data_IF_741861470928
#
_entry.id   IF_741861470928
#
_cell.length_a   1.000
_cell.length_b   1.000
_cell.length_c   1.000
_cell.angle_alpha   90.00
_cell.angle_beta   90.00
_cell.angle_gamma   90.00
#
_symmetry.space_group_name_H-M   'P 1'
#
loop_
_entity.id
_entity.type
_entity.pdbx_description
1 polymer ?
#
# COMPACT_ATOMS: atom_id res chain seq x y z
N UNK A 1 -83.15 -30.26 15.96
CA UNK A 1 -83.71 -29.21 17.64
C UNK A 1 -82.66 -29.65 18.25
N UNK A 2 -82.03 -28.35 19.48
CA UNK A 2 -80.93 -28.24 20.90
C UNK A 2 -79.76 -29.06 19.89
N UNK A 3 -78.77 -28.28 21.19
CA UNK A 3 -77.18 -28.43 20.43
C UNK A 3 -76.45 -29.19 21.69
N UNK A 4 -75.08 -28.85 21.77
CA UNK A 4 -74.59 -29.28 22.90
C UNK A 4 -73.14 -30.31 22.68
N UNK A 5 -72.07 -29.31 22.56
CA UNK A 5 -70.65 -28.92 23.68
C UNK A 5 -69.30 -30.16 22.90
N UNK A 6 -68.61 -29.62 23.18
CA UNK A 6 -66.83 -29.94 22.68
C UNK A 6 -66.40 -31.79 23.41
N UNK A 7 -64.96 -31.88 23.10
CA UNK A 7 -64.30 -31.89 24.01
C UNK A 7 -63.39 -33.47 22.96
N UNK A 8 -61.85 -33.40 22.67
CA UNK A 8 -60.77 -33.25 23.20
C UNK A 8 -59.84 -33.51 22.61
N UNK A 9 -58.35 -32.30 22.61
CA UNK A 9 -57.24 -32.53 22.06
C UNK A 9 -56.95 -33.92 22.13
N UNK A 10 -56.44 -35.06 21.19
CA UNK A 10 -55.30 -35.51 21.83
C UNK A 10 -53.78 -34.99 20.97
N UNK A 11 -53.17 -34.50 21.85
CA UNK A 11 -51.55 -33.95 22.07
C UNK A 11 -50.63 -35.12 21.26
N UNK A 12 -50.27 -34.51 19.82
CA UNK A 12 -49.48 -35.95 19.40
C UNK A 12 -48.27 -34.43 19.94
N UNK A 13 -46.70 -35.41 20.20
CA UNK A 13 -45.67 -34.91 20.85
C UNK A 13 -45.20 -34.29 19.67
N UNK A 14 -44.58 -32.95 19.77
CA UNK A 14 -43.51 -32.18 19.19
C UNK A 14 -42.33 -32.83 19.29
N UNK A 15 -41.56 -33.29 18.24
CA UNK A 15 -40.39 -33.73 18.08
C UNK A 15 -39.80 -32.41 17.58
N UNK A 16 -39.33 -31.50 18.49
CA UNK A 16 -38.31 -30.36 18.13
C UNK A 16 -37.29 -31.29 17.42
N UNK A 17 -36.64 -30.12 16.31
CA UNK A 17 -35.65 -30.91 15.31
C UNK A 17 -34.32 -30.47 15.88
N UNK A 18 -33.98 -31.49 16.41
CA UNK A 18 -32.53 -31.21 17.23
C UNK A 18 -31.36 -30.69 15.90
N UNK A 19 -30.78 -29.49 16.30
CA UNK A 19 -29.71 -28.63 14.83
C UNK A 19 -28.67 -29.85 14.35
N UNK A 20 -28.27 -29.81 13.65
CA UNK A 20 -27.14 -30.45 12.79
C UNK A 20 -26.14 -30.28 13.63
N UNK A 21 -25.50 -30.97 14.36
CA UNK A 21 -24.00 -31.53 14.92
C UNK A 21 -23.26 -30.27 14.95
N UNK A 22 -22.98 -29.83 15.41
CA UNK A 22 -21.76 -28.04 16.30
C UNK A 22 -20.85 -28.78 14.85
N UNK A 23 -20.47 -27.46 14.08
CA UNK A 23 -19.46 -27.37 13.09
C UNK A 23 -18.63 -26.84 14.25
N UNK A 24 -17.99 -27.19 14.96
CA UNK A 24 -16.63 -26.80 15.11
C UNK A 24 -15.81 -26.68 14.24
N UNK A 25 -15.94 -25.35 13.92
CA UNK A 25 -15.27 -24.14 13.40
C UNK A 25 -13.88 -24.25 14.39
N UNK A 26 -12.96 -25.36 13.77
CA UNK A 26 -11.75 -25.30 14.31
C UNK A 26 -11.02 -23.51 14.20
N UNK A 27 -11.41 -22.61 14.63
CA UNK A 27 -10.46 -21.32 14.63
C UNK A 27 -9.37 -21.73 14.65
N UNK A 28 -8.71 -22.16 13.23
CA UNK A 28 -7.60 -22.20 13.02
C UNK A 28 -7.02 -21.07 13.79
N UNK A 29 -5.91 -20.69 14.85
CA UNK A 29 -5.39 -19.69 15.07
C UNK A 29 -5.00 -19.27 14.11
N UNK A 30 -4.57 -18.07 14.00
CA UNK A 30 -4.07 -17.11 12.93
C UNK A 30 -2.43 -17.34 12.63
N UNK A 31 -1.57 -18.04 13.77
CA UNK A 31 -0.67 -18.35 14.04
C UNK A 31 0.14 -19.62 12.95
N UNK A 32 -1.16 -20.20 12.54
CA UNK A 32 -1.02 -21.86 12.14
C UNK A 32 -0.69 -21.61 10.59
N UNK A 33 -0.35 -20.34 9.84
CA UNK A 33 0.04 -20.13 8.51
C UNK A 33 1.03 -19.91 8.24
N UNK A 34 1.78 -19.65 9.62
CA UNK A 34 3.37 -19.29 9.32
C UNK A 34 4.49 -20.46 9.11
N UNK A 35 4.85 -20.03 8.08
CA UNK A 35 6.44 -21.08 7.37
C UNK A 35 7.53 -20.31 8.18
N UNK A 36 8.18 -20.94 9.19
CA UNK A 36 9.95 -20.61 9.52
C UNK A 36 10.48 -20.21 8.44
N UNK A 37 10.83 -18.53 8.83
CA UNK A 37 11.96 -17.93 7.92
C UNK A 37 13.33 -18.36 8.62
N UNK A 38 14.08 -18.89 8.28
CA UNK A 38 15.28 -19.43 8.76
C UNK A 38 15.71 -18.78 10.50
N UNK A 39 16.22 -19.66 11.02
CA UNK A 39 16.58 -19.53 12.42
C UNK A 39 17.49 -18.86 12.76
N UNK A 40 17.16 -17.06 12.37
CA UNK A 40 18.25 -16.21 13.59
C UNK A 40 17.63 -15.87 14.71
N UNK A 41 18.53 -16.36 15.96
CA UNK A 41 18.01 -15.54 17.39
C UNK A 41 17.14 -14.92 17.96
N UNK A 42 16.31 -16.07 18.32
CA UNK A 42 15.15 -15.53 19.58
C UNK A 42 14.57 -13.97 19.91
N UNK A 43 14.02 -13.72 18.62
CA UNK A 43 12.90 -12.49 18.02
C UNK A 43 11.66 -13.02 17.18
N UNK A 44 10.93 -13.84 17.51
CA UNK A 44 9.82 -13.99 16.68
C UNK A 44 8.67 -12.55 16.53
N UNK A 45 9.08 -12.02 14.95
CA UNK A 45 8.51 -11.24 14.94
C UNK A 45 7.48 -11.31 13.81
N UNK A 46 6.01 -11.80 14.32
CA UNK A 46 4.53 -11.83 14.02
C UNK A 46 4.24 -10.54 13.44
N UNK A 47 4.35 -10.81 11.62
CA UNK A 47 3.39 -10.08 11.34
C UNK A 47 1.72 -10.55 10.28
N UNK A 48 1.25 -9.86 10.38
CA UNK A 48 -0.29 -9.87 9.71
C UNK A 48 -0.33 -9.71 8.11
N UNK A 49 0.67 -9.42 7.58
CA UNK A 49 0.84 -9.22 6.36
C UNK A 49 2.82 -9.67 5.69
N UNK A 50 2.15 -9.98 4.37
CA UNK A 50 3.36 -10.70 3.68
C UNK A 50 4.48 -9.38 3.73
N UNK A 51 5.41 -9.05 4.96
CA UNK A 51 6.23 -8.17 4.85
C UNK A 51 7.47 -8.78 3.84
N UNK A 52 7.50 -8.25 2.54
CA UNK A 52 8.76 -8.68 1.90
C UNK A 52 10.67 -8.79 2.45
N UNK A 53 11.01 -10.05 2.30
CA UNK A 53 12.16 -10.29 3.23
C UNK A 53 12.76 -9.02 3.26
N UNK A 54 13.27 -8.56 1.94
CA UNK A 54 14.04 -7.22 1.91
C UNK A 54 13.46 -5.95 2.99
N UNK A 55 12.35 -5.66 3.03
CA UNK A 55 11.82 -5.01 3.76
C UNK A 55 12.33 -5.12 5.11
N UNK A 56 11.74 -5.73 6.04
CA UNK A 56 12.05 -6.53 7.24
C UNK A 56 13.85 -6.23 7.33
N UNK A 57 14.37 -6.85 6.46
CA UNK A 57 15.77 -6.87 6.49
C UNK A 57 16.44 -5.59 6.82
N UNK A 58 15.88 -4.52 6.00
CA UNK A 58 16.22 -3.16 5.75
C UNK A 58 15.69 -2.42 6.78
N UNK A 59 14.54 -2.91 7.30
CA UNK A 59 13.83 -2.32 9.20
C UNK A 59 14.98 -2.32 10.02
N UNK A 60 15.33 -3.71 9.89
CA UNK A 60 16.42 -4.44 10.87
C UNK A 60 17.75 -3.89 10.96
N UNK A 61 18.53 -3.54 9.99
CA UNK A 61 19.68 -2.87 9.91
C UNK A 61 19.66 -1.40 10.19
N UNK A 62 18.58 -0.60 9.67
CA UNK A 62 18.47 0.29 10.43
C UNK A 62 18.42 0.65 11.79
N UNK A 63 17.35 -0.24 12.24
CA UNK A 63 17.41 -0.34 14.10
C UNK A 63 18.65 -0.33 14.71
N UNK A 64 19.72 -1.34 14.16
CA UNK A 64 20.87 -1.96 14.63
C UNK A 64 21.76 -0.55 14.30
N UNK A 65 21.80 0.01 13.10
CA UNK A 65 22.85 1.08 12.81
C UNK A 65 22.88 2.26 12.21
N UNK A 66 21.35 2.29 12.63
CA UNK A 66 21.00 3.69 11.82
C UNK A 66 21.40 4.49 10.30
N UNK A 67 21.26 3.26 9.38
CA UNK A 67 21.36 3.74 8.09
C UNK A 67 20.40 2.70 7.04
N UNK A 68 19.98 3.35 6.33
CA UNK A 68 19.28 2.63 5.19
C UNK A 68 19.91 2.88 4.05
N UNK A 69 19.54 1.83 2.68
CA UNK A 69 20.22 2.08 1.32
C UNK A 69 19.12 1.62 0.72
N UNK A 70 18.73 2.87 -0.26
CA UNK A 70 17.58 3.16 -0.87
C UNK A 70 17.63 2.58 -2.45
N UNK A 71 16.94 1.72 -3.11
CA UNK A 71 16.83 1.69 -4.40
C UNK A 71 16.07 2.64 -5.04
N UNK A 72 16.62 2.91 -6.62
CA UNK A 72 15.96 3.78 -7.42
C UNK A 72 14.72 3.67 -7.64
N UNK A 73 13.49 4.15 -7.65
CA UNK A 73 12.15 3.85 -8.37
C UNK A 73 12.10 3.82 -9.52
N UNK A 74 10.87 2.83 -9.12
CA UNK A 74 10.48 1.53 -10.66
C UNK A 74 10.15 2.65 -11.64
N UNK A 75 9.63 4.25 -11.97
CA UNK A 75 9.14 4.74 -12.44
C UNK A 75 10.11 5.36 -13.47
N UNK A 76 11.83 5.39 -12.41
CA UNK A 76 13.01 5.97 -13.08
C UNK A 76 13.34 4.46 -14.19
N UNK A 77 13.14 3.89 -14.33
CA UNK A 77 12.87 2.70 -15.39
C UNK A 77 13.81 1.34 -14.59
N UNK A 78 13.38 0.17 -15.21
CA UNK A 78 13.42 -1.45 -14.45
C UNK A 78 15.32 -1.27 -15.05
N UNK A 79 15.57 -1.05 -16.08
CA UNK A 79 17.41 -1.37 -16.02
C UNK A 79 18.16 -0.52 -15.13
N UNK A 80 17.55 0.64 -14.97
CA UNK A 80 18.09 1.93 -14.08
C UNK A 80 18.62 0.95 -12.72
N UNK A 81 17.08 0.24 -11.89
CA UNK A 81 16.87 -0.26 -10.40
C UNK A 81 17.85 -1.47 -10.81
N UNK A 82 17.83 -2.24 -12.07
CA UNK A 82 18.34 -3.48 -11.75
C UNK A 82 19.94 -3.10 -11.79
N UNK A 83 20.45 -2.56 -12.28
CA UNK A 83 22.01 -1.92 -12.73
C UNK A 83 22.34 -1.64 -11.23
N UNK A 84 21.73 -0.53 -10.73
CA UNK A 84 21.89 -0.56 -9.23
C UNK A 84 21.98 -1.37 -8.24
N UNK A 85 20.72 -2.33 -8.14
CA UNK A 85 20.76 -3.38 -7.32
C UNK A 85 22.08 -4.53 -7.23
N UNK A 86 22.60 -4.82 -9.03
CA UNK A 86 23.60 -5.31 -9.28
C UNK A 86 24.94 -4.64 -8.47
N UNK A 87 25.30 -3.21 -8.37
CA UNK A 87 26.66 -2.75 -8.33
C UNK A 87 26.14 -2.73 -7.08
N UNK A 88 25.21 -2.49 -6.23
CA UNK A 88 25.11 -2.45 -4.24
C UNK A 88 25.64 -3.67 -4.09
N UNK A 89 25.00 -4.93 -4.83
CA UNK A 89 25.33 -6.13 -4.37
C UNK A 89 26.79 -6.40 -4.44
N UNK A 90 27.65 -5.95 -5.37
CA UNK A 90 29.15 -6.09 -5.18
C UNK A 90 29.66 -5.02 -4.20
N UNK A 91 29.51 -4.29 -4.25
CA UNK A 91 30.21 -2.65 -3.40
C UNK A 91 29.62 -3.30 -1.97
N UNK A 92 28.54 -3.61 -1.54
CA UNK A 92 27.86 -3.74 -0.28
C UNK A 92 27.28 -4.91 -0.67
N UNK A 93 27.81 -6.32 0.03
CA UNK A 93 27.02 -7.52 0.13
C UNK A 93 26.49 -7.81 1.24
N UNK A 94 26.53 -6.98 1.85
CA UNK A 94 25.66 -7.43 3.72
C UNK A 94 24.98 -6.40 3.91
N UNK A 95 24.66 -5.00 2.82
CA UNK A 95 23.42 -3.58 3.16
C UNK A 95 22.44 -4.40 2.45
N UNK A 96 21.30 -4.45 3.51
CA UNK A 96 20.19 -4.90 2.67
C UNK A 96 19.66 -3.75 1.81
N UNK A 97 18.90 -3.63 0.78
CA UNK A 97 18.33 -2.61 -0.10
C UNK A 97 16.87 -2.82 -0.03
N UNK A 98 16.26 -1.34 -0.23
CA UNK A 98 14.57 -1.72 -0.24
C UNK A 98 14.09 -0.43 -0.89
N UNK A 99 12.78 -0.18 -1.17
CA UNK A 99 12.00 0.78 -2.08
C UNK A 99 11.69 1.86 -0.86
N UNK A 100 12.10 2.83 -0.87
CA UNK A 100 11.42 3.91 -0.24
C UNK A 100 10.11 3.74 0.16
N UNK A 101 9.22 4.00 -0.79
CA UNK A 101 7.85 3.93 -0.75
C UNK A 101 7.66 2.63 0.63
N UNK A 102 8.31 1.24 0.15
CA UNK A 102 8.24 0.45 0.62
C UNK A 102 8.32 0.38 2.39
N UNK A 103 9.50 1.02 2.55
CA UNK A 103 10.37 1.85 3.98
C UNK A 103 9.27 2.49 4.51
N UNK A 104 8.97 3.69 4.04
CA UNK A 104 7.79 4.58 4.31
C UNK A 104 6.63 3.96 4.87
N UNK A 105 5.89 3.08 4.01
CA UNK A 105 4.84 2.24 4.60
C UNK A 105 5.25 1.79 6.00
N UNK A 106 6.57 0.88 6.13
CA UNK A 106 7.17 0.43 7.28
C UNK A 106 6.80 1.48 8.98
N UNK A 107 7.70 2.69 8.45
CA UNK A 107 7.80 3.34 9.35
C UNK A 107 6.75 4.06 9.62
N UNK A 108 5.89 4.13 9.17
CA UNK A 108 4.09 4.84 9.46
C UNK A 108 3.51 4.06 10.34
N UNK A 109 3.58 2.37 9.69
CA UNK A 109 3.35 1.36 10.46
C UNK A 109 3.63 1.25 11.85
N UNK A 110 4.97 1.30 11.63
CA UNK A 110 5.56 1.24 13.54
C UNK A 110 5.56 2.48 14.12
N UNK A 111 5.56 3.11 13.78
CA UNK A 111 6.01 5.08 14.20
C UNK A 111 7.25 4.83 14.36
N UNK A 112 8.21 4.92 13.30
CA UNK A 112 9.48 5.35 12.99
C UNK A 112 9.94 6.33 12.59
N UNK A 113 9.69 7.29 13.12
CA UNK A 113 9.27 9.24 12.37
C UNK A 113 10.44 9.45 11.86
N UNK A 114 11.71 9.06 12.17
CA UNK A 114 12.70 9.49 11.93
C UNK A 114 13.11 8.85 10.56
N UNK A 115 12.88 7.46 10.40
CA UNK A 115 12.85 6.47 9.31
C UNK A 115 12.16 7.07 8.13
N UNK A 116 10.79 7.28 8.55
CA UNK A 116 9.76 7.70 7.75
C UNK A 116 10.37 8.71 6.59
N UNK A 117 10.71 9.94 7.63
CA UNK A 117 11.00 11.19 7.01
C UNK A 117 12.46 10.87 5.93
N UNK A 118 13.34 10.28 6.69
CA UNK A 118 14.57 9.56 5.25
C UNK A 118 13.78 9.22 4.74
N UNK A 119 12.90 8.27 4.24
CA UNK A 119 12.29 7.31 3.23
C UNK A 119 11.21 8.64 2.17
N UNK A 120 11.14 9.80 2.94
CA UNK A 120 9.87 10.74 1.95
C UNK A 120 11.50 11.42 1.53
N UNK A 121 12.22 12.04 1.97
CA UNK A 121 13.52 12.94 1.31
C UNK A 121 13.81 11.84 0.12
N UNK A 122 14.33 10.87 0.31
CA UNK A 122 14.28 9.95 -0.77
C UNK A 122 13.43 9.70 -1.84
N UNK A 123 12.16 9.64 -1.53
CA UNK A 123 11.14 9.96 -2.48
C UNK A 123 11.34 10.98 -3.62
N UNK A 124 11.18 12.00 -3.06
CA UNK A 124 11.36 13.50 -3.25
C UNK A 124 12.81 13.69 -4.26
N UNK A 125 13.83 13.25 -3.89
CA UNK A 125 15.19 13.29 -4.17
C UNK A 125 15.27 12.48 -5.53
N UNK A 126 14.31 11.64 -5.56
CA UNK A 126 14.30 11.03 -6.95
C UNK A 126 13.34 10.95 -7.78
N UNK A 127 12.78 12.37 -7.84
CA UNK A 127 11.75 12.55 -8.60
C UNK A 127 12.31 14.06 -9.26
N UNK A 128 11.59 13.53 -10.81
CA UNK A 128 11.81 14.30 -12.31
C UNK A 128 10.88 14.66 -12.81
N UNK A 129 10.63 15.33 -14.18
CA UNK A 129 9.92 15.89 -15.15
C UNK A 129 9.23 14.78 -15.49
N UNK A 130 9.91 13.09 -15.74
CA UNK A 130 9.60 12.02 -16.78
C UNK A 130 8.63 11.43 -15.49
N UNK A 131 9.33 11.39 -14.59
CA UNK A 131 8.72 10.04 -13.90
C UNK A 131 7.52 10.80 -12.59
N UNK A 132 7.69 12.17 -12.26
CA UNK A 132 6.43 12.80 -11.21
C UNK A 132 5.01 12.28 -11.76
N UNK A 133 5.00 12.47 -12.63
CA UNK A 133 3.49 11.71 -12.93
C UNK A 133 2.69 10.71 -12.81
N UNK A 134 4.21 9.59 -13.08
CA UNK A 134 3.50 7.87 -12.50
C UNK A 134 3.52 7.86 -11.18
N UNK A 135 4.60 8.54 -10.75
CA UNK A 135 4.40 8.31 -8.85
C UNK A 135 3.10 8.94 -8.30
N UNK A 136 2.60 9.98 -8.90
CA UNK A 136 1.57 10.59 -8.54
C UNK A 136 0.27 10.01 -8.65
N UNK A 137 0.09 8.99 -9.63
CA UNK A 137 -1.17 8.13 -10.18
C UNK A 137 -0.47 6.59 -9.50
N UNK A 138 0.71 6.81 -8.65
CA UNK A 138 0.65 5.46 -8.32
C UNK A 138 -0.24 5.20 -6.47
N UNK A 139 -0.50 3.71 -6.54
CA UNK A 139 -1.62 3.67 -5.08
C UNK A 139 -0.61 3.64 -4.21
N UNK A 140 0.18 4.17 -4.17
CA UNK A 140 1.24 4.15 -2.52
C UNK A 140 0.62 5.96 -2.22
N UNK A 141 0.81 7.05 -3.58
CA UNK A 141 0.26 8.26 -3.57
C UNK A 141 -1.31 8.53 -2.81
N UNK A 142 -1.97 7.34 -3.87
CA UNK A 142 -3.03 7.75 -2.92
C UNK A 142 -3.20 7.16 -2.27
N UNK A 143 -2.85 6.34 -1.24
CA UNK A 143 -2.98 5.84 0.38
C UNK A 143 -2.38 7.13 1.31
N UNK A 144 -1.12 8.23 0.76
CA UNK A 144 -0.75 8.61 1.44
C UNK A 144 -1.02 10.36 1.32
N UNK A 145 -2.09 10.96 1.26
CA UNK A 145 -2.69 12.35 0.98
C UNK A 145 -1.50 13.45 1.45
N UNK A 146 -0.86 13.53 2.54
CA UNK A 146 0.52 14.16 2.81
C UNK A 146 1.26 14.49 1.86
N UNK A 147 1.78 13.40 0.98
CA UNK A 147 2.83 12.57 -0.20
C UNK A 147 2.44 13.23 -1.03
N UNK A 148 0.89 13.26 -2.01
CA UNK A 148 -0.11 13.06 -2.95
C UNK A 148 -0.06 14.75 -2.62
N UNK A 149 -0.19 15.49 -1.65
CA UNK A 149 -0.04 17.00 -1.92
C UNK A 149 1.35 17.85 -1.99
N UNK A 150 1.92 17.04 -1.35
CA UNK A 150 3.78 17.39 -1.75
C UNK A 150 4.39 17.09 -3.47
N UNK A 151 4.07 16.24 -4.17
CA UNK A 151 3.84 15.73 -5.19
C UNK A 151 3.41 16.22 -5.99
N UNK A 152 2.56 16.56 -5.81
CA UNK A 152 1.38 17.85 -6.22
C UNK A 152 2.03 18.90 -6.71
N UNK A 153 2.15 19.70 -5.54
CA UNK A 153 3.08 20.78 -5.24
C UNK A 153 4.55 21.43 -5.91
N UNK A 154 5.01 19.79 -6.07
CA UNK A 154 6.73 19.93 -6.78
C UNK A 154 5.87 19.53 -8.47
N UNK A 155 5.17 18.95 -8.68
CA UNK A 155 4.87 18.91 -10.31
C UNK A 155 4.66 20.65 -10.67
N UNK A 156 3.12 21.02 -9.93
CA UNK A 156 3.31 22.36 -10.10
C UNK A 156 3.51 22.96 -10.42
N UNK A 157 4.94 23.29 -9.21
CA UNK A 157 6.31 24.19 -9.28
C UNK A 157 7.64 24.05 -10.16
N UNK A 158 7.81 22.76 -10.34
CA UNK A 158 9.35 22.40 -10.91
C UNK A 158 9.07 21.67 -12.26
N UNK A 159 7.60 21.65 -12.65
CA UNK A 159 7.56 20.24 -13.68
C UNK A 159 6.60 20.70 -14.32
N UNK A 160 5.65 21.38 -14.52
CA UNK A 160 4.31 21.99 -14.84
C UNK A 160 4.71 22.70 -16.58
N UNK A 161 5.25 21.67 -17.26
CA UNK A 161 5.93 21.92 -18.49
C UNK A 161 4.79 21.29 -19.73
N UNK A 162 4.55 22.09 -20.97
CA UNK A 162 3.88 20.96 -22.20
C UNK A 162 4.32 19.76 -22.39
N UNK A 163 5.16 19.03 -21.85
CA UNK A 163 5.48 17.76 -21.89
C UNK A 163 4.55 16.93 -20.84
N UNK A 164 4.75 17.70 -19.71
CA UNK A 164 4.22 17.15 -18.27
C UNK A 164 2.70 17.16 -18.65
N UNK A 165 1.59 18.15 -19.31
CA UNK A 165 0.76 18.46 -19.70
C UNK A 165 0.29 17.23 -21.17
N UNK A 166 0.79 16.70 -21.91
CA UNK A 166 0.56 16.01 -23.02
C UNK A 166 1.15 14.75 -22.28
N UNK A 167 1.32 14.09 -21.18
CA UNK A 167 1.45 12.93 -20.07
C UNK A 167 0.31 12.81 -19.62
N UNK A 168 0.07 13.98 -19.17
CA UNK A 168 -1.55 14.00 -18.34
C UNK A 168 -2.89 13.03 -18.94
N UNK A 169 -2.78 13.65 -20.14
CA UNK A 169 -3.92 13.29 -21.27
C UNK A 169 -3.98 11.65 -21.00
N UNK A 170 -3.12 10.64 -21.40
CA UNK A 170 -3.24 9.43 -21.25
C UNK A 170 -3.60 8.82 -19.60
N UNK A 171 -3.03 9.69 -19.23
CA UNK A 171 -3.00 9.15 -17.32
C UNK A 171 -4.52 9.29 -17.25
N UNK A 172 -5.25 10.19 -17.43
CA UNK A 172 -6.71 10.43 -17.43
C UNK A 172 -7.23 9.50 -18.49
N UNK A 173 -7.16 9.47 -19.36
CA UNK A 173 -8.07 8.15 -20.21
C UNK A 173 -7.88 6.94 -19.74
N UNK A 174 -6.50 6.48 -18.95
CA UNK A 174 -6.14 5.14 -18.78
C UNK A 174 -7.45 5.13 -17.09
N UNK A 175 -7.46 6.03 -16.02
CA UNK A 175 -8.75 6.36 -14.96
C UNK A 175 -10.07 6.13 -15.61
N UNK A 176 -10.08 6.61 -17.15
CA UNK A 176 -11.90 6.81 -17.26
C UNK A 176 -11.80 5.24 -17.86
N UNK A 177 -10.99 4.69 -18.12
CA UNK A 177 -10.82 3.10 -18.55
C UNK A 177 -11.05 2.20 -17.41
N UNK A 178 -11.37 3.24 -16.20
CA UNK A 178 -11.17 2.04 -14.80
C UNK A 178 -9.55 1.51 -14.48
N UNK A 179 -8.29 1.83 -15.16
CA UNK A 179 -7.48 0.98 -15.32
C UNK A 179 -6.55 1.48 -13.79
N UNK A 180 -7.37 2.43 -13.18
CA UNK A 180 -6.59 2.70 -12.05
C UNK A 180 -7.52 3.40 -11.10
N UNK A 181 -8.36 1.95 -10.38
CA UNK A 181 -8.89 2.53 -9.38
C UNK A 181 -8.78 3.38 -8.22
N UNK A 182 -7.83 3.73 -8.32
CA UNK A 182 -7.36 4.34 -6.45
C UNK A 182 -7.09 5.95 -7.19
N UNK A 183 -7.13 6.37 -8.30
CA UNK A 183 -6.66 7.25 -9.12
C UNK A 183 -7.96 8.71 -8.77
N UNK A 184 -8.82 8.41 -7.93
CA UNK A 184 -9.75 9.29 -7.82
C UNK A 184 -9.45 11.16 -7.10
N UNK A 185 -8.67 10.48 -5.65
CA UNK A 185 -8.32 11.12 -4.47
C UNK A 185 -7.15 11.99 -5.67
N UNK A 186 -6.38 11.57 -6.09
CA UNK A 186 -5.36 11.95 -7.33
C UNK A 186 -5.68 13.58 -8.10
N UNK A 187 -6.86 12.58 -9.08
CA UNK A 187 -7.33 14.30 -9.66
C UNK A 187 -8.28 14.82 -8.82
N UNK A 188 -9.16 14.60 -7.93
CA UNK A 188 -9.56 15.87 -7.40
C UNK A 188 -8.21 17.13 -6.53
N UNK A 189 -7.60 16.29 -6.30
CA UNK A 189 -6.43 17.35 -5.35
C UNK A 189 -5.88 17.73 -6.77
N UNK A 190 -5.48 17.40 -7.84
CA UNK A 190 -5.21 18.01 -8.88
C UNK A 190 -5.74 19.16 -9.67
N UNK A 191 -6.99 18.86 -9.58
CA UNK A 191 -7.59 19.42 -10.24
C UNK A 191 -8.08 21.27 -9.10
N UNK A 192 -7.76 21.01 -7.75
CA UNK A 192 -7.32 21.74 -7.25
C UNK A 192 -6.14 22.54 -6.83
N UNK A 193 -5.01 22.07 -7.37
CA UNK A 193 -3.95 22.97 -7.11
C UNK A 193 -3.19 23.35 -8.37
N UNK A 194 -4.38 22.81 -9.63
CA UNK A 194 -3.58 23.47 -10.59
C UNK A 194 -4.10 24.83 -10.91
N UNK A 195 -2.81 25.63 -10.92
CA UNK A 195 -3.26 27.10 -11.77
C UNK A 195 -4.17 27.62 -12.86
N UNK A 196 -5.35 27.85 -12.63
CA UNK A 196 -6.03 28.24 -13.68
C UNK A 196 -5.64 29.18 -14.66
N UNK A 197 -5.31 28.86 -15.65
CA UNK A 197 -4.51 30.39 -16.67
C UNK A 197 -6.16 30.61 -16.74
N UNK A 198 -6.49 31.80 -16.90
CA UNK A 198 -8.03 32.98 -17.08
C UNK A 198 -7.63 32.88 -18.96
N UNK A 199 -8.35 32.40 -19.59
CA UNK A 199 -8.62 32.40 -21.35
C UNK A 199 -8.58 34.14 -21.19
N UNK A 200 -7.66 34.20 -21.69
CA UNK A 200 -7.77 35.68 -21.95
C UNK A 200 -8.68 35.84 -23.13
N UNK A 201 -9.86 36.43 -22.60
CA UNK A 201 -10.84 36.83 -24.16
C UNK A 201 -10.46 37.85 -24.57
#
# INVERSE_FOLDING_TARGET
MQPGSPIIQLATPTVEPQPPNSLRTLELSPWSLLQPIREYSSISVFTTQPFSSYRLEAAIFYIYTGNVCFLPLRSRGAMNREGAKARHVIDHPKVPTCSCKSIYRFADEIGLNELKQRAEEELFSQLDADNTLDELFSQFSARYPKILRLQISRLVQDYWTPSAKAALEPKIQSVVRGEMPHAAPVLMMLLQEIPVIPLVA
#
